data_IF_068572851738
#
_entry.id   IF_068572851738
#
_cell.length_a   1.000
_cell.length_b   1.000
_cell.length_c   1.000
_cell.angle_alpha   90.00
_cell.angle_beta   90.00
_cell.angle_gamma   90.00
#
_symmetry.space_group_name_H-M   'P 1'
#
loop_
_entity.id
_entity.type
_entity.pdbx_description
1 polymer ?
#
# COMPACT_ATOMS: atom_id res chain seq x y z
N UNK A 1 -5.01 61.59 -63.03
CA UNK A 1 -6.26 61.74 -62.69
C UNK A 1 -7.26 60.48 -63.10
N UNK A 2 -7.97 58.97 -63.13
CA UNK A 2 -8.89 58.33 -63.59
C UNK A 2 -8.67 56.80 -62.98
N UNK A 3 -9.55 57.13 -61.85
CA UNK A 3 -10.06 55.84 -61.26
C UNK A 3 -10.78 54.42 -62.02
N UNK A 4 -10.54 53.03 -61.64
CA UNK A 4 -11.23 52.24 -62.06
C UNK A 4 -10.61 50.95 -61.56
N UNK A 5 -11.46 50.83 -59.98
CA UNK A 5 -12.54 49.84 -59.55
C UNK A 5 -11.87 48.52 -59.99
N UNK A 6 -12.05 47.54 -59.05
CA UNK A 6 -12.51 46.25 -58.46
C UNK A 6 -12.38 45.40 -59.41
N UNK A 7 -12.24 44.23 -58.26
CA UNK A 7 -12.24 42.21 -58.75
C UNK A 7 -10.59 42.20 -58.94
N UNK A 8 -10.18 41.38 -58.53
CA UNK A 8 -9.98 39.97 -58.03
C UNK A 8 -9.24 39.57 -56.60
N UNK A 9 -9.69 39.45 -56.01
CA UNK A 9 -9.38 38.99 -54.51
C UNK A 9 -10.50 38.10 -53.75
N UNK A 10 -10.45 36.94 -54.75
CA UNK A 10 -11.23 35.49 -53.97
C UNK A 10 -11.03 34.24 -54.99
N UNK A 11 -10.07 34.00 -54.53
CA UNK A 11 -9.69 32.99 -54.84
C UNK A 11 -8.29 32.16 -54.16
N UNK A 12 -8.20 32.58 -52.66
CA UNK A 12 -6.76 32.79 -51.88
C UNK A 12 -7.45 32.12 -50.25
N UNK A 13 -8.37 32.11 -50.43
CA UNK A 13 -8.30 32.04 -48.62
C UNK A 13 -9.27 30.22 -48.20
N UNK A 14 -9.09 29.26 -49.27
CA UNK A 14 -10.10 27.90 -49.04
C UNK A 14 -9.07 27.13 -49.19
N UNK A 15 -7.71 27.33 -47.88
CA UNK A 15 -6.49 26.30 -47.88
C UNK A 15 -5.80 26.91 -46.37
N UNK A 16 -6.57 27.05 -45.73
CA UNK A 16 -6.42 27.93 -44.42
C UNK A 16 -7.57 27.06 -43.21
N UNK A 17 -8.69 26.24 -43.54
CA UNK A 17 -9.41 25.90 -42.56
C UNK A 17 -9.89 24.12 -42.87
N UNK A 18 -9.06 23.84 -43.21
CA UNK A 18 -9.09 22.12 -43.43
C UNK A 18 -7.94 21.32 -42.70
N UNK A 19 -7.15 22.15 -42.04
CA UNK A 19 -6.20 21.15 -41.22
C UNK A 19 -5.71 21.44 -40.22
N UNK A 20 -7.26 21.83 -39.39
CA UNK A 20 -7.63 21.91 -37.50
C UNK A 20 -8.51 20.78 -37.26
N UNK A 21 -8.36 19.63 -37.86
CA UNK A 21 -9.56 18.67 -37.74
C UNK A 21 -9.06 17.08 -37.75
N UNK A 22 -7.75 17.27 -37.82
CA UNK A 22 -6.92 15.76 -37.21
C UNK A 22 -5.89 15.66 -36.50
N UNK A 23 -5.87 14.97 -35.00
CA UNK A 23 -5.58 14.20 -34.14
C UNK A 23 -4.63 14.49 -33.06
N UNK A 24 -5.64 15.90 -32.47
CA UNK A 24 -4.74 15.20 -30.57
C UNK A 24 -5.86 14.13 -30.39
N UNK A 25 -5.52 13.23 -30.37
CA UNK A 25 -5.92 12.02 -29.77
C UNK A 25 -4.97 12.29 -28.74
N UNK A 26 -5.64 12.63 -27.28
CA UNK A 26 -5.09 12.63 -26.25
C UNK A 26 -5.23 11.00 -26.12
N UNK A 27 -4.31 9.87 -25.99
CA UNK A 27 -4.22 8.81 -25.20
C UNK A 27 -4.31 9.43 -23.67
N UNK A 28 -5.47 9.41 -22.84
CA UNK A 28 -5.68 9.12 -21.78
C UNK A 28 -5.28 7.82 -21.69
N UNK A 29 -3.56 7.83 -21.53
CA UNK A 29 -3.37 6.67 -20.44
C UNK A 29 -3.95 6.55 -19.14
N UNK A 30 -5.23 6.11 -18.97
CA UNK A 30 -5.79 5.08 -17.51
C UNK A 30 -4.49 5.30 -16.83
N UNK A 31 -3.89 6.24 -16.08
CA UNK A 31 -2.99 6.05 -14.85
C UNK A 31 -4.11 5.29 -14.19
N UNK A 32 -4.26 3.99 -13.64
CA UNK A 32 -4.95 3.36 -12.84
C UNK A 32 -4.38 3.97 -11.85
N UNK A 33 -5.04 4.76 -11.34
CA UNK A 33 -5.13 5.61 -9.54
C UNK A 33 -4.19 4.53 -8.93
N UNK A 34 -3.52 4.90 -8.47
CA UNK A 34 -2.67 3.99 -7.25
C UNK A 34 -3.76 3.91 -6.02
N UNK A 35 -4.90 2.85 -5.67
CA UNK A 35 -5.56 2.71 -4.71
C UNK A 35 -4.64 2.92 -3.56
N UNK A 36 -5.64 3.56 -2.67
CA UNK A 36 -5.21 4.01 -1.49
C UNK A 36 -4.90 2.70 -1.09
N UNK A 37 -3.87 1.98 -0.37
CA UNK A 37 -4.10 0.42 0.39
C UNK A 37 -4.39 0.46 1.77
N UNK A 38 -4.53 1.86 2.26
CA UNK A 38 -4.85 1.99 3.70
C UNK A 38 -6.69 2.63 4.03
N UNK A 39 -7.48 2.41 4.64
CA UNK A 39 -8.25 2.74 4.41
C UNK A 39 -8.47 4.70 5.08
N UNK A 40 -9.10 5.84 5.06
CA UNK A 40 -9.20 6.32 5.78
C UNK A 40 -8.68 6.75 6.95
N UNK A 41 -9.14 5.97 7.71
CA UNK A 41 -9.04 5.82 9.49
C UNK A 41 -7.90 4.84 9.77
N UNK A 42 -7.50 4.25 9.12
CA UNK A 42 -6.09 3.22 9.30
C UNK A 42 -5.30 4.71 9.21
N UNK A 43 -4.95 5.14 7.80
CA UNK A 43 -4.11 6.14 8.12
C UNK A 43 -3.79 7.25 8.77
N UNK A 44 -5.56 7.65 9.54
CA UNK A 44 -5.28 8.53 11.04
C UNK A 44 -5.04 7.89 11.52
N UNK A 45 -4.99 6.47 12.09
CA UNK A 45 -4.43 5.68 13.24
C UNK A 45 -2.87 5.60 12.73
N UNK A 46 -2.21 5.38 11.62
CA UNK A 46 -0.88 5.67 11.59
C UNK A 46 -0.37 6.68 11.65
N UNK A 47 -0.97 7.93 11.21
CA UNK A 47 -0.26 9.48 12.00
C UNK A 47 -0.94 9.86 12.96
N UNK A 48 -1.53 9.03 13.82
CA UNK A 48 -1.55 9.21 15.30
C UNK A 48 -0.93 8.90 16.45
N UNK A 49 -0.49 7.40 15.59
CA UNK A 49 0.57 6.74 15.82
C UNK A 49 2.10 6.87 16.23
N UNK A 50 2.50 7.57 17.12
CA UNK A 50 3.93 8.52 17.09
C UNK A 50 5.05 7.64 17.33
N UNK A 51 4.94 6.68 18.43
CA UNK A 51 5.84 5.69 18.91
C UNK A 51 5.73 4.32 17.27
N UNK A 52 7.20 4.07 17.26
CA UNK A 52 7.31 3.05 15.90
C UNK A 52 6.65 1.92 16.05
N UNK A 53 6.86 1.38 16.99
CA UNK A 53 6.17 0.40 17.65
C UNK A 53 4.68 0.08 17.80
N UNK A 54 4.11 1.25 18.06
CA UNK A 54 2.55 1.42 18.06
C UNK A 54 2.09 1.69 16.59
N UNK A 55 3.11 2.44 15.87
CA UNK A 55 2.31 2.83 14.24
C UNK A 55 3.01 0.85 13.26
N UNK A 56 3.81 0.54 13.64
CA UNK A 56 3.76 -0.86 13.46
C UNK A 56 2.95 -2.13 13.65
N UNK A 57 1.94 -1.48 15.03
CA UNK A 57 0.98 -2.79 15.49
C UNK A 57 -0.45 -2.14 14.50
N UNK A 58 -0.45 -1.01 13.88
CA UNK A 58 -1.57 -0.19 12.93
C UNK A 58 -1.12 -1.33 11.84
N UNK A 59 -0.44 -0.68 11.22
CA UNK A 59 -0.07 -1.59 9.79
C UNK A 59 -0.21 -3.50 10.09
N UNK A 60 0.16 -3.99 11.28
CA UNK A 60 -0.13 -5.34 11.43
C UNK A 60 -1.74 -5.44 11.52
N UNK A 61 -2.57 -4.69 12.21
CA UNK A 61 -3.84 -4.82 12.01
C UNK A 61 -5.03 -4.38 10.77
N UNK A 62 -3.96 -3.34 10.02
CA UNK A 62 -4.62 -3.55 8.74
C UNK A 62 -4.59 -4.39 7.66
N UNK A 63 -3.03 -5.07 7.86
CA UNK A 63 -3.28 -6.48 7.04
C UNK A 63 -3.70 -7.56 6.83
N UNK A 64 -3.32 -7.95 8.33
CA UNK A 64 -4.36 -8.83 9.26
C UNK A 64 -6.18 -8.62 8.64
N UNK A 65 -6.50 -7.74 9.22
CA UNK A 65 -8.05 -7.38 8.67
C UNK A 65 -8.01 -7.30 7.19
N UNK A 66 -7.47 -7.46 6.25
CA UNK A 66 -7.45 -8.11 4.36
C UNK A 66 -6.91 -9.39 4.48
N UNK A 67 -6.56 -9.86 5.11
CA UNK A 67 -5.94 -11.68 5.05
C UNK A 67 -6.93 -12.30 5.95
N UNK A 68 -7.86 -11.94 6.43
CA UNK A 68 -9.22 -12.14 6.95
C UNK A 68 -10.17 -12.23 6.07
N UNK A 69 -10.58 -11.31 5.58
CA UNK A 69 -11.50 -11.30 4.53
C UNK A 69 -10.61 -11.96 3.04
N UNK A 70 -9.69 -12.38 2.44
CA UNK A 70 -9.07 -13.45 1.96
C UNK A 70 -9.29 -14.99 2.39
N UNK A 71 -9.92 -14.78 3.48
CA UNK A 71 -9.99 -16.36 4.36
C UNK A 71 -11.33 -16.65 4.14
N UNK A 72 -12.25 -15.47 4.46
CA UNK A 72 -13.89 -15.69 4.61
C UNK A 72 -13.88 -13.70 3.75
N UNK A 73 -14.66 -13.92 2.71
CA UNK A 73 -15.31 -13.36 2.35
C UNK A 73 -16.58 -12.42 3.11
N UNK A 74 -17.18 -13.11 3.93
CA UNK A 74 -18.32 -12.62 4.75
C UNK A 74 -17.84 -12.63 6.43
N UNK A 75 -16.38 -12.46 6.66
CA UNK A 75 -15.66 -11.62 7.39
C UNK A 75 -16.09 -10.51 7.68
N UNK A 76 -16.46 -9.47 7.01
CA UNK A 76 -17.08 -8.43 7.31
C UNK A 76 -17.80 -8.08 8.51
N UNK A 77 -18.75 -9.16 8.71
CA UNK A 77 -19.63 -8.99 10.02
C UNK A 77 -18.69 -9.22 11.21
N UNK A 78 -17.65 -9.67 11.11
CA UNK A 78 -16.59 -10.00 12.50
C UNK A 78 -15.88 -8.69 12.87
N UNK A 79 -15.82 -7.98 11.70
CA UNK A 79 -15.39 -6.88 11.64
C UNK A 79 -16.13 -5.72 12.00
N UNK A 80 -17.54 -5.46 12.01
CA UNK A 80 -18.28 -4.90 12.10
C UNK A 80 -18.20 -4.13 13.77
N UNK A 81 -17.57 -4.58 14.79
CA UNK A 81 -17.43 -4.13 15.97
C UNK A 81 -16.26 -2.67 15.69
N UNK A 82 -15.12 -3.13 15.09
CA UNK A 82 -14.24 -2.26 14.58
C UNK A 82 -14.23 -1.07 13.66
N UNK A 83 -15.56 -1.35 13.11
CA UNK A 83 -15.76 -0.35 11.41
C UNK A 83 -15.18 1.06 11.78
N UNK A 84 -15.83 1.51 12.80
CA UNK A 84 -16.30 2.61 13.21
C UNK A 84 -14.45 3.60 13.62
N UNK A 85 -13.50 2.54 14.46
CA UNK A 85 -12.47 2.86 14.68
C UNK A 85 -11.38 2.61 13.04
N UNK A 86 -11.86 1.51 12.50
CA UNK A 86 -10.39 1.27 11.49
C UNK A 86 -11.03 1.33 10.26
N UNK A 87 -12.43 2.09 9.88
CA UNK A 87 -13.09 1.91 8.41
C UNK A 87 -13.30 0.45 7.91
N UNK A 88 -14.23 0.09 7.15
CA UNK A 88 -13.93 -1.04 6.38
C UNK A 88 -13.59 -1.40 4.94
N UNK A 89 -12.32 -2.10 5.32
CA UNK A 89 -11.42 -2.49 4.01
C UNK A 89 -12.91 -3.00 2.33
N UNK A 90 -12.23 -2.15 1.78
CA UNK A 90 -13.07 -2.63 0.23
C UNK A 90 -12.18 -3.13 -1.07
N UNK A 91 -13.00 -3.43 -1.44
CA UNK A 91 -12.22 -4.38 -2.97
C UNK A 91 -12.59 -5.98 -3.24
N UNK A 92 -11.61 -6.68 -4.11
CA UNK A 92 -11.87 -7.93 -4.70
C UNK A 92 -10.80 -8.53 -4.24
N UNK A 93 -10.29 -10.10 -3.84
CA UNK A 93 -9.40 -10.80 -3.15
C UNK A 93 -8.09 -10.32 -3.77
N UNK A 94 -7.66 -9.57 -5.16
CA UNK A 94 -6.68 -9.63 -5.66
C UNK A 94 -6.61 -7.53 -5.45
N UNK A 95 -6.93 -6.73 -4.59
CA UNK A 95 -6.74 -5.70 -4.08
C UNK A 95 -6.61 -5.75 -2.78
N UNK A 96 -7.42 -6.93 -1.83
CA UNK A 96 -6.69 -7.32 -0.58
C UNK A 96 -5.35 -7.67 -0.78
N UNK A 97 -4.84 -8.32 -1.68
CA UNK A 97 -3.60 -8.85 -1.68
C UNK A 97 -2.39 -7.92 -1.88
N UNK A 98 -3.20 -6.96 -3.18
CA UNK A 98 -2.62 -5.69 -3.51
C UNK A 98 -2.14 -5.03 -1.92
N UNK A 99 -3.09 -4.74 -1.36
CA UNK A 99 -3.06 -3.41 -0.25
C UNK A 99 -2.73 -4.39 0.89
N UNK A 100 -1.89 -5.55 1.41
CA UNK A 100 -1.20 -6.48 2.34
C UNK A 100 0.26 -6.39 1.51
N UNK A 101 0.61 -6.46 0.63
CA UNK A 101 1.81 -6.16 0.22
C UNK A 101 2.14 -4.83 0.61
N UNK A 102 1.73 -3.84 -0.03
CA UNK A 102 1.65 -2.38 0.01
C UNK A 102 1.50 -1.75 1.37
N UNK A 103 0.85 -2.36 2.72
CA UNK A 103 1.18 -2.29 3.62
C UNK A 103 2.26 -2.74 4.40
N UNK A 104 2.86 -3.94 3.84
CA UNK A 104 3.85 -4.17 4.54
C UNK A 104 5.14 -3.57 3.98
N UNK A 105 5.02 -3.20 3.03
CA UNK A 105 6.30 -2.79 1.91
C UNK A 105 6.25 -1.18 2.65
N UNK A 106 5.02 -0.37 3.43
CA UNK A 106 5.03 0.92 4.15
C UNK A 106 5.58 0.70 5.58
N UNK A 107 5.89 -0.49 6.14
CA UNK A 107 5.85 -0.73 7.32
C UNK A 107 7.62 -1.04 7.25
N UNK A 108 7.57 -1.46 6.47
CA UNK A 108 9.17 -1.38 6.27
C UNK A 108 9.86 -0.47 5.70
N UNK A 109 9.57 0.53 5.35
CA UNK A 109 9.98 1.93 4.98
C UNK A 109 9.83 2.77 6.20
N UNK A 110 8.61 2.62 7.28
CA UNK A 110 8.60 3.36 8.24
C UNK A 110 9.81 2.91 9.20
N UNK A 111 10.02 1.23 9.29
CA UNK A 111 11.45 0.96 10.05
C UNK A 111 12.76 1.74 9.83
N UNK A 112 12.98 1.48 8.52
CA UNK A 112 14.02 1.49 7.85
C UNK A 112 14.36 3.67 8.14
N UNK A 113 13.28 4.62 7.82
CA UNK A 113 13.51 5.78 8.26
C UNK A 113 13.80 6.05 9.41
N UNK A 114 13.11 5.53 10.12
CA UNK A 114 13.42 5.94 11.73
C UNK A 114 15.31 5.15 12.02
N UNK A 115 15.22 4.11 11.08
CA UNK A 115 16.82 3.33 11.44
C UNK A 115 17.93 4.66 10.97
N UNK A 116 17.77 4.95 9.46
CA UNK A 116 18.26 6.07 9.17
C UNK A 116 18.22 7.59 9.86
N UNK A 117 17.60 7.90 10.61
CA UNK A 117 17.70 8.77 11.29
C UNK A 117 18.44 9.00 12.56
N UNK A 118 18.08 6.91 13.35
CA UNK A 118 18.61 6.76 14.27
C UNK A 118 18.57 5.56 14.90
N UNK A 119 19.95 4.86 14.06
CA UNK A 119 19.98 3.81 13.75
C UNK A 119 20.00 3.05 15.28
N UNK A 120 20.29 3.48 16.81
CA UNK A 120 20.14 3.06 17.70
C UNK A 120 19.08 3.22 18.68
N UNK A 121 18.18 3.27 17.83
CA UNK A 121 16.52 3.80 18.29
C UNK A 121 16.26 2.29 19.22
N UNK A 122 15.75 2.31 20.36
CA UNK A 122 15.26 1.04 20.79
C UNK A 122 13.91 0.35 20.39
N UNK A 123 13.42 1.06 19.44
CA UNK A 123 11.99 0.58 19.46
C UNK A 123 12.39 -0.11 17.80
N UNK A 124 13.36 0.33 17.10
CA UNK A 124 13.70 -1.00 15.67
C UNK A 124 13.39 -2.30 16.44
N UNK A 125 14.29 -2.65 17.15
CA UNK A 125 14.82 -3.99 17.63
C UNK A 125 13.13 -4.25 17.74
N UNK A 126 12.02 -3.99 18.87
CA UNK A 126 10.90 -4.03 19.24
C UNK A 126 9.99 -4.07 18.14
N UNK A 127 10.17 -3.03 17.00
CA UNK A 127 9.06 -2.98 16.28
C UNK A 127 9.20 -4.26 15.23
N UNK A 128 10.48 -3.98 14.69
CA UNK A 128 11.22 -5.41 13.72
C UNK A 128 10.71 -6.89 14.29
N UNK A 129 11.02 -7.18 15.39
CA UNK A 129 10.11 -8.33 16.17
C UNK A 129 8.64 -8.96 16.39
N UNK A 130 7.95 -7.87 16.84
CA UNK A 130 6.25 -7.43 16.45
C UNK A 130 5.91 -7.65 14.91
N UNK A 131 6.68 -7.31 14.01
CA UNK A 131 6.40 -7.42 12.86
C UNK A 131 6.81 -8.94 12.06
N UNK A 132 7.92 -9.25 12.79
CA UNK A 132 7.93 -10.59 11.92
C UNK A 132 7.48 -11.56 12.85
N UNK A 133 6.89 -11.81 13.82
CA UNK A 133 5.58 -12.68 14.74
C UNK A 133 5.06 -12.54 13.77
N UNK A 134 4.26 -11.63 13.39
CA UNK A 134 3.27 -11.43 12.58
C UNK A 134 3.03 -11.93 10.99
N UNK A 135 4.14 -11.24 10.25
CA UNK A 135 4.61 -12.07 9.02
C UNK A 135 4.82 -13.26 8.87
N UNK A 136 4.99 -14.04 10.16
CA UNK A 136 5.58 -15.59 10.22
C UNK A 136 3.58 -16.15 10.64
N UNK A 137 2.72 -15.35 10.62
CA UNK A 137 1.47 -16.01 10.80
C UNK A 137 0.79 -15.65 9.59
N UNK A 138 1.20 -14.88 9.04
CA UNK A 138 0.61 -14.19 7.64
C UNK A 138 1.09 -15.25 6.63
N UNK A 139 2.78 -15.65 6.18
CA UNK A 139 2.95 -16.26 5.54
C UNK A 139 1.96 -17.85 5.86
N UNK A 140 1.61 -18.42 6.70
CA UNK A 140 1.58 -19.32 6.87
C UNK A 140 -0.05 -19.65 6.35
N UNK A 141 -1.11 -18.17 5.71
CA UNK A 141 -2.02 -18.21 5.00
C UNK A 141 -2.59 -17.66 4.05
N UNK A 142 -0.72 -16.85 3.62
CA UNK A 142 -0.60 -16.62 2.16
C UNK A 142 0.32 -17.58 1.06
N UNK A 143 0.83 -18.44 2.14
CA UNK A 143 1.32 -19.46 0.57
C UNK A 143 1.08 -20.16 0.31
N UNK A 144 -0.02 -20.69 0.97
CA UNK A 144 -0.71 -21.74 0.41
C UNK A 144 -1.88 -21.45 -0.45
N UNK A 145 -1.92 -20.07 -0.86
CA UNK A 145 -2.89 -19.27 -1.57
C UNK A 145 -2.41 -19.26 -3.31
N UNK A 146 -1.20 -19.93 -3.45
CA UNK A 146 0.03 -19.82 -4.97
C UNK A 146 -0.66 -20.81 -6.00
N UNK A 147 -1.11 -21.68 -5.46
CA UNK A 147 -1.90 -22.76 -5.78
C UNK A 147 -3.69 -22.09 -6.20
N UNK A 148 -3.90 -21.43 -5.90
CA UNK A 148 -5.65 -20.90 -6.08
C UNK A 148 -5.55 -19.43 -6.71
N UNK A 149 -4.12 -18.89 -7.03
CA UNK A 149 -4.30 -17.86 -8.03
C UNK A 149 -4.19 -18.17 -9.11
N UNK A 150 -5.24 -17.65 -10.20
CA UNK A 150 -5.45 -17.82 -11.11
C UNK A 150 -5.05 -16.23 -12.01
N UNK A 151 -5.21 -14.74 -11.73
CA UNK A 151 -4.97 -13.85 -12.56
C UNK A 151 -2.96 -13.20 -12.44
N UNK A 152 -2.74 -12.69 -12.92
CA UNK A 152 -1.32 -12.26 -13.20
C UNK A 152 -1.14 -10.99 -11.94
N UNK A 153 -2.89 -10.42 -11.88
CA UNK A 153 -2.20 -9.25 -10.75
C UNK A 153 -1.80 -10.28 -9.74
N UNK A 154 -3.05 -10.82 -9.41
CA UNK A 154 -3.50 -11.48 -8.01
C UNK A 154 -1.80 -12.50 -7.45
N UNK A 155 -1.48 -12.62 -9.09
CA UNK A 155 -0.07 -13.79 -8.22
C UNK A 155 0.74 -12.31 -8.13
N UNK A 156 1.18 -11.68 -8.75
CA UNK A 156 2.24 -10.62 -8.10
C UNK A 156 2.27 -10.03 -6.59
N UNK A 157 1.26 -9.80 -6.58
CA UNK A 157 0.44 -8.93 -5.74
C UNK A 157 0.61 -9.59 -4.51
N UNK A 158 0.19 -11.25 -4.58
CA UNK A 158 0.35 -12.59 -3.78
C UNK A 158 2.62 -12.55 -3.53
N UNK A 159 2.91 -12.84 -4.47
CA UNK A 159 4.63 -12.67 -4.38
C UNK A 159 5.16 -11.50 -3.46
N UNK A 160 4.42 -10.23 -3.95
CA UNK A 160 5.43 -9.84 -2.87
C UNK A 160 5.05 -9.27 -1.77
N UNK A 161 3.81 -9.75 -1.68
CA UNK A 161 3.35 -10.10 0.31
C UNK A 161 4.22 -11.27 1.12
N UNK A 162 4.39 -12.10 0.54
CA UNK A 162 5.13 -13.25 0.56
C UNK A 162 6.82 -12.74 1.27
N UNK A 163 7.33 -11.99 0.06
CA UNK A 163 8.83 -11.36 -0.30
C UNK A 163 8.73 -10.59 0.79
N UNK A 164 8.26 -9.92 1.33
CA UNK A 164 8.11 -8.68 2.46
C UNK A 164 8.43 -9.07 3.53
N UNK A 165 7.01 -10.46 3.78
CA UNK A 165 7.18 -11.00 5.03
C UNK A 165 8.22 -11.76 5.05
N UNK A 166 8.84 -12.52 4.23
CA UNK A 166 10.11 -13.65 4.57
C UNK A 166 11.15 -12.37 4.92
N UNK A 167 11.37 -11.27 3.55
CA UNK A 167 12.45 -10.34 4.59
C UNK A 167 12.46 -9.72 5.89
N UNK A 168 11.12 -9.26 6.14
CA UNK A 168 10.92 -9.14 7.63
C UNK A 168 11.55 -10.45 8.77
N UNK A 169 10.93 -11.39 8.62
CA UNK A 169 10.88 -12.42 9.50
C UNK A 169 12.96 -12.61 9.25
N UNK A 170 13.46 -12.91 7.95
CA UNK A 170 14.88 -12.72 7.77
C UNK A 170 15.63 -11.37 8.59
N UNK A 171 15.02 -10.52 8.20
CA UNK A 171 16.07 -9.11 9.15
C UNK A 171 15.65 -9.11 10.82
N UNK A 172 14.07 -10.29 11.42
CA UNK A 172 14.19 -10.67 13.05
C UNK A 172 15.23 -10.96 13.61
N UNK A 173 15.44 -12.32 12.53
CA UNK A 173 16.49 -13.23 12.65
C UNK A 173 17.74 -12.77 12.66
N UNK A 174 18.26 -11.71 12.39
CA UNK A 174 19.76 -11.35 12.77
C UNK A 174 19.70 -9.95 13.96
N UNK A 175 18.46 -9.99 14.31
CA UNK A 175 18.51 -9.15 15.44
C UNK A 175 19.63 -9.72 16.98
N UNK A 176 20.14 -8.67 17.56
CA UNK A 176 20.68 -9.57 18.72
C UNK A 176 19.57 -9.77 19.63
N UNK A 177 19.69 -11.02 21.07
CA UNK A 177 19.01 -11.78 21.45
C UNK A 177 18.36 -10.36 22.58
N UNK A 178 16.79 -10.31 22.63
CA UNK A 178 16.52 -8.99 23.95
C UNK A 178 17.62 -9.70 24.96
N UNK A 179 18.08 -8.44 25.75
CA UNK A 179 18.64 -8.35 26.80
C UNK A 179 17.30 -8.72 28.08
N UNK A 180 17.07 -9.82 28.61
CA UNK A 180 16.22 -10.25 29.63
C UNK A 180 15.97 -9.03 30.93
N UNK A 181 14.98 -8.14 30.95
CA UNK A 181 15.27 -7.30 31.62
C UNK A 181 14.66 -8.31 33.05
N UNK A 182 15.75 -8.20 33.85
CA UNK A 182 15.90 -8.73 34.92
C UNK A 182 15.23 -8.34 35.75
N UNK A 183 13.62 -9.01 36.08
CA UNK A 183 12.73 -7.98 37.01
C UNK A 183 13.42 -7.59 38.62
N UNK A 184 14.13 -6.63 38.71
CA UNK A 184 13.88 -6.13 40.06
C UNK A 184 12.87 -6.23 41.22
N UNK A 185 12.95 -7.43 41.38
CA UNK A 185 12.10 -7.88 42.71
C UNK A 185 12.37 -6.52 43.68
N UNK A 186 11.49 -5.86 43.70
CA UNK A 186 11.37 -5.23 44.93
C UNK A 186 10.70 -5.68 45.50
N UNK A 187 11.41 -6.88 46.78
CA UNK A 187 10.95 -6.81 47.97
C UNK A 187 10.56 -5.47 48.76
N UNK A 188 9.04 -5.44 49.47
CA UNK A 188 8.89 -5.63 50.90
C UNK A 188 7.52 -5.11 50.76
#
# INVERSE_FOLDING_TARGET
TMKFKALQSATLSLLFVLTFLFTAQHTQASSAAARDHLTPQEADLVRDAQELDKRTAVFIKAAERRLLLIGDPNAGKQMQKDVEKWGEPKGTRADFLYDIYKILDEAITNIEDVGARDERNPLIPKSVRKLAEASTRMLQQLAPLRDKVTGDRERNSLERAIENAEDIVAAANKLPAEKSKKKSGEKQ
#
